data_IF_748745728839
#
_entry.id   IF_748745728839
#
_cell.length_a   1.000
_cell.length_b   1.000
_cell.length_c   1.000
_cell.angle_alpha   90.00
_cell.angle_beta   90.00
_cell.angle_gamma   90.00
#
_symmetry.space_group_name_H-M   'P 1'
#
loop_
_entity.id
_entity.type
_entity.pdbx_description
1 polymer ?
#
# COMPACT_ATOMS: atom_id res chain seq x y z
N UNK A 1 -0.53 -14.13 -9.56
CA UNK A 1 -1.25 -13.00 -8.12
C UNK A 1 -0.83 -11.24 -8.23
N UNK A 2 -1.89 -11.20 -7.85
CA UNK A 2 -1.88 -9.04 -8.14
C UNK A 2 -1.65 -8.70 -6.28
N UNK A 3 -0.44 -8.02 -6.45
CA UNK A 3 0.07 -7.72 -4.91
C UNK A 3 -0.36 -6.02 -5.14
N UNK A 4 -1.12 -5.57 -3.97
CA UNK A 4 -1.14 -4.38 -4.10
C UNK A 4 0.22 -3.81 -3.07
N UNK A 5 0.70 -2.61 -3.15
CA UNK A 5 1.73 -2.28 -2.65
C UNK A 5 1.78 -0.91 -1.96
N UNK A 6 1.89 -1.20 -0.64
CA UNK A 6 1.57 0.51 0.65
C UNK A 6 2.96 1.09 0.24
N UNK A 7 2.71 2.19 0.34
CA UNK A 7 3.98 3.55 -0.08
C UNK A 7 4.95 2.87 1.39
N UNK A 8 4.40 2.14 2.34
CA UNK A 8 5.65 2.20 3.55
C UNK A 8 6.63 1.06 2.64
N UNK A 9 6.41 0.33 2.03
CA UNK A 9 6.96 -0.64 1.71
C UNK A 9 8.20 -0.24 0.38
N UNK A 10 7.58 0.23 -0.20
CA UNK A 10 7.95 1.35 -1.04
C UNK A 10 9.49 2.15 -0.82
N UNK A 11 9.06 3.09 0.08
CA UNK A 11 9.84 3.83 0.79
C UNK A 11 10.67 3.29 2.04
N UNK A 12 10.69 2.50 2.08
CA UNK A 12 11.81 1.49 2.80
C UNK A 12 12.81 1.32 1.51
N UNK A 13 12.53 0.76 0.65
CA UNK A 13 13.76 1.05 -0.45
C UNK A 13 14.28 2.24 -1.04
N UNK A 14 13.41 3.23 -1.11
CA UNK A 14 13.66 4.20 -1.52
C UNK A 14 14.52 5.15 -0.76
N UNK A 15 14.37 5.37 0.88
CA UNK A 15 14.99 6.02 1.81
C UNK A 15 16.73 4.90 2.20
N UNK A 16 16.35 3.92 1.68
CA UNK A 16 17.69 2.96 2.34
C UNK A 16 17.13 2.67 3.99
N UNK A 17 15.89 2.15 4.32
CA UNK A 17 16.04 1.94 5.97
C UNK A 17 16.42 0.86 6.28
N UNK A 18 17.37 1.84 7.11
CA UNK A 18 18.28 0.14 7.58
C UNK A 18 17.47 -0.51 8.28
N UNK A 19 16.59 -0.51 9.16
CA UNK A 19 15.42 -1.50 9.57
C UNK A 19 14.75 -2.53 8.65
N UNK A 20 14.43 -1.86 7.65
CA UNK A 20 13.31 -2.15 7.06
C UNK A 20 13.58 -2.94 4.83
N UNK A 21 14.51 -1.88 4.48
CA UNK A 21 14.86 -2.12 3.41
C UNK A 21 15.03 -3.48 2.83
N UNK A 22 15.81 -4.38 3.32
CA UNK A 22 16.13 -5.59 3.02
C UNK A 22 15.33 -6.46 2.48
N UNK A 23 14.65 -6.43 3.83
CA UNK A 23 13.39 -7.24 4.04
C UNK A 23 11.91 -6.56 3.01
N UNK A 24 11.61 -5.50 2.59
CA UNK A 24 10.99 -4.85 1.89
C UNK A 24 11.66 -4.94 0.31
N UNK A 25 12.60 -5.16 -0.02
CA UNK A 25 12.99 -5.43 -1.45
C UNK A 25 12.81 -6.58 -1.63
N UNK A 26 13.22 -7.85 -0.40
CA UNK A 26 13.23 -9.20 -0.86
C UNK A 26 11.58 -9.55 -1.18
N UNK A 27 10.46 -8.95 -0.15
CA UNK A 27 9.15 -9.40 -0.91
C UNK A 27 8.82 -8.65 -1.89
N UNK A 28 9.21 -7.36 -2.30
CA UNK A 28 8.80 -7.05 -3.77
C UNK A 28 9.37 -7.65 -4.97
N UNK A 29 10.53 -8.62 -4.44
CA UNK A 29 11.26 -8.91 -5.79
C UNK A 29 10.38 -10.79 -5.77
N UNK A 30 9.95 -10.92 -4.50
CA UNK A 30 9.14 -12.09 -4.45
C UNK A 30 7.74 -11.85 -5.12
N UNK A 31 7.23 -10.83 -4.58
CA UNK A 31 5.94 -10.60 -5.32
C UNK A 31 5.90 -10.13 -6.54
N UNK A 32 6.70 -9.77 -7.41
CA UNK A 32 7.78 -9.84 -8.55
C UNK A 32 7.23 -10.87 -9.08
N UNK A 33 7.48 -11.53 -8.62
CA UNK A 33 8.08 -13.11 -9.40
C UNK A 33 6.79 -13.93 -9.20
N UNK A 34 5.71 -13.38 -8.69
CA UNK A 34 4.38 -14.15 -8.49
C UNK A 34 3.50 -13.58 -9.00
N UNK A 35 3.73 -12.63 -10.23
CA UNK A 35 2.80 -11.66 -10.76
C UNK A 35 2.74 -10.25 -11.07
N UNK A 36 2.23 -9.58 -10.69
CA UNK A 36 2.18 -7.98 -10.60
C UNK A 36 2.07 -7.17 -9.84
N UNK A 37 2.67 -6.22 -8.90
CA UNK A 37 2.67 -5.61 -8.44
C UNK A 37 1.71 -4.31 -8.70
N UNK A 38 0.91 -3.78 -7.61
CA UNK A 38 -0.03 -2.72 -8.44
C UNK A 38 -0.04 -1.39 -6.87
N UNK A 39 -0.42 -0.33 -7.36
CA UNK A 39 -0.34 0.93 -6.83
C UNK A 39 -1.33 1.77 -7.10
N UNK A 40 -1.90 2.78 -5.91
CA UNK A 40 -3.13 3.40 -6.82
C UNK A 40 -2.44 4.70 -5.87
N UNK A 41 -3.00 5.89 -6.39
CA UNK A 41 -2.95 7.68 -6.39
C UNK A 41 -2.53 7.91 -4.99
N UNK A 42 -2.89 7.11 -4.41
CA UNK A 42 -3.00 7.61 -2.71
C UNK A 42 -1.28 7.37 -2.51
N UNK A 43 -0.72 5.89 -2.82
CA UNK A 43 0.83 5.94 -2.60
C UNK A 43 1.85 6.39 -3.67
N UNK A 44 1.04 6.57 -5.26
CA UNK A 44 2.21 7.44 -5.64
C UNK A 44 2.39 8.68 -4.97
N UNK A 45 1.33 9.32 -4.47
CA UNK A 45 1.30 10.48 -3.93
C UNK A 45 2.26 10.72 -2.92
N UNK A 46 2.37 9.55 -2.27
CA UNK A 46 2.87 9.33 -1.09
C UNK A 46 4.75 9.12 -1.16
N UNK A 47 4.99 8.86 -2.20
CA UNK A 47 6.25 8.06 -2.49
C UNK A 47 6.91 9.61 -3.38
N UNK A 48 5.89 10.04 -3.95
CA UNK A 48 6.40 11.44 -5.06
C UNK A 48 8.08 12.40 -4.22
N UNK A 49 7.24 12.69 -2.80
CA UNK A 49 7.97 13.46 -2.41
C UNK A 49 9.99 12.77 -2.06
N UNK A 50 9.80 11.57 -2.17
CA UNK A 50 11.26 10.96 -2.29
C UNK A 50 11.76 10.46 -3.28
N UNK A 51 10.84 10.04 -4.28
CA UNK A 51 11.39 9.33 -5.64
C UNK A 51 11.77 10.54 -6.42
N UNK A 52 11.20 11.31 -6.78
CA UNK A 52 10.50 12.66 -7.70
C UNK A 52 10.25 12.38 -9.07
N UNK A 53 9.39 13.17 -9.63
CA UNK A 53 8.59 13.17 -10.61
C UNK A 53 9.55 12.45 -12.11
N UNK A 54 10.09 13.27 -12.01
CA UNK A 54 11.22 12.34 -13.24
C UNK A 54 12.18 11.03 -13.29
N UNK A 55 11.62 10.52 -12.30
CA UNK A 55 12.26 9.23 -11.88
C UNK A 55 11.01 8.05 -11.74
N UNK A 56 9.71 8.75 -11.73
CA UNK A 56 8.70 7.61 -11.29
C UNK A 56 8.41 6.81 -12.18
N UNK A 57 8.52 7.23 -13.95
CA UNK A 57 8.26 6.16 -14.96
C UNK A 57 9.60 5.38 -15.27
N UNK A 58 10.55 5.15 -14.71
CA UNK A 58 11.73 4.28 -14.46
C UNK A 58 11.90 3.72 -13.43
N UNK A 59 11.13 3.83 -12.66
CA UNK A 59 10.75 3.22 -11.04
C UNK A 59 9.74 2.13 -11.01
N UNK A 60 9.09 2.80 -12.07
CA UNK A 60 7.79 1.32 -12.40
C UNK A 60 7.86 0.67 -13.53
N UNK A 61 8.60 0.99 -14.27
CA UNK A 61 9.03 -0.18 -15.06
C UNK A 61 10.46 -0.97 -14.81
N UNK A 62 11.38 -0.43 -13.50
CA UNK A 62 12.07 -1.45 -13.18
C UNK A 62 11.66 -2.48 -12.39
N UNK A 63 10.72 -1.96 -11.36
CA UNK A 63 9.84 -3.19 -10.98
C UNK A 63 8.75 -3.74 -11.21
N UNK A 64 7.81 -3.23 -12.35
CA UNK A 64 7.13 -3.76 -13.04
C UNK A 64 5.95 -3.38 -12.10
N UNK A 65 5.82 -2.03 -11.77
CA UNK A 65 4.78 -1.62 -10.95
C UNK A 65 3.66 -1.02 -11.96
N UNK A 66 2.61 -1.62 -11.82
CA UNK A 66 1.36 -0.75 -12.72
C UNK A 66 0.18 -0.16 -11.59
N UNK A 67 0.02 1.41 -12.03
CA UNK A 67 -0.73 1.56 -11.26
C UNK A 67 -2.17 2.00 -12.00
N UNK A 68 -2.99 1.52 -10.91
CA UNK A 68 -4.15 1.17 -11.11
C UNK A 68 -5.09 2.37 -9.71
N UNK A 69 -5.99 2.74 -10.90
CA UNK A 69 -7.18 4.25 -9.96
C UNK A 69 -8.04 3.55 -8.79
N UNK A 70 -7.80 4.04 -8.03
CA UNK A 70 -8.89 3.94 -7.06
C UNK A 70 -10.62 4.11 -8.08
N UNK A 71 -11.49 3.40 -7.41
CA UNK A 71 -13.02 3.81 -8.08
C UNK A 71 -14.17 4.11 -6.81
N UNK A 72 -15.10 4.42 -7.23
CA UNK A 72 -16.60 4.10 -6.06
C UNK A 72 -16.74 3.61 -4.95
N UNK A 73 -16.19 2.14 -5.66
CA UNK A 73 -16.08 0.86 -4.76
C UNK A 73 -15.23 1.01 -3.53
N UNK A 74 -13.73 1.01 -3.59
CA UNK A 74 -12.97 1.37 -3.03
C UNK A 74 -12.87 2.35 -2.36
N UNK A 75 -13.32 3.46 -2.66
CA UNK A 75 -13.67 5.27 -1.90
C UNK A 75 -14.71 4.61 -0.94
N UNK A 76 -15.77 4.34 -1.57
CA UNK A 76 -17.14 4.33 0.42
C UNK A 76 -16.55 3.13 0.63
N UNK A 77 -15.62 2.09 0.22
CA UNK A 77 -15.28 1.01 1.31
C UNK A 77 -14.32 1.90 2.58
N UNK A 78 -13.28 2.25 1.80
CA UNK A 78 -12.42 3.02 2.96
C UNK A 78 -13.39 4.13 3.64
N UNK A 79 -14.05 5.38 3.14
CA UNK A 79 -14.77 5.87 4.05
C UNK A 79 -16.12 4.94 4.89
N UNK A 80 -16.30 3.99 4.99
CA UNK A 80 -17.16 2.82 5.80
C UNK A 80 -16.05 2.67 6.96
N UNK A 81 -14.60 2.16 7.04
CA UNK A 81 -13.66 1.60 7.43
C UNK A 81 -12.99 3.38 8.87
N UNK A 82 -13.11 3.75 7.68
CA UNK A 82 -13.08 5.52 8.46
C UNK A 82 -14.30 5.99 9.90
N UNK A 83 -14.99 5.19 8.67
CA UNK A 83 -16.23 5.70 10.02
C UNK A 83 -16.42 5.45 10.83
N UNK A 84 -16.65 3.89 10.92
CA UNK A 84 -16.10 3.04 12.59
C UNK A 84 -14.80 3.32 13.01
N UNK A 85 -13.49 3.79 12.24
CA UNK A 85 -13.06 4.32 13.22
C UNK A 85 -13.00 5.25 13.94
N UNK A 86 -13.42 6.25 13.42
CA UNK A 86 -13.72 7.52 14.19
C UNK A 86 -14.40 7.37 15.82
N UNK A 87 -15.27 5.76 15.56
CA UNK A 87 -16.82 5.82 16.74
C UNK A 87 -15.84 5.57 17.64
N UNK A 88 -14.75 4.35 17.11
CA UNK A 88 -14.11 3.37 18.15
C UNK A 88 -12.84 4.37 19.21
N UNK A 89 -12.21 5.33 18.37
CA UNK A 89 -11.26 6.36 18.76
C UNK A 89 -10.93 7.41 19.03
N UNK A 90 -10.52 7.98 20.28
CA UNK A 90 -11.08 9.41 20.39
C UNK A 90 -9.48 9.79 20.22
N UNK A 91 -8.72 9.21 19.82
CA UNK A 91 -6.80 9.06 19.10
C UNK A 91 -7.32 9.07 17.63
N UNK A 92 -6.73 9.72 16.91
CA UNK A 92 -6.19 9.87 15.38
C UNK A 92 -4.88 9.67 15.04
N UNK A 93 -4.94 8.67 15.31
CA UNK A 93 -3.31 7.60 15.05
C UNK A 93 -3.26 7.46 13.15
N UNK A 94 -4.32 6.68 12.79
CA UNK A 94 -4.77 6.48 11.48
C UNK A 94 -5.60 7.38 10.68
N UNK A 95 -4.29 7.78 9.35
CA UNK A 95 -5.15 8.93 8.64
C UNK A 95 -6.21 8.06 7.20
N UNK A 96 -7.12 8.89 6.68
CA UNK A 96 -8.08 8.64 5.68
C UNK A 96 -6.80 7.83 4.38
N UNK A 97 -5.57 8.19 4.10
CA UNK A 97 -5.01 7.23 3.31
C UNK A 97 -4.84 6.41 3.48
N UNK A 98 -4.50 6.13 4.66
CA UNK A 98 -4.16 4.52 5.33
C UNK A 98 -5.62 3.89 4.58
N UNK A 99 -7.06 4.04 5.09
CA UNK A 99 -7.88 3.45 4.30
C UNK A 99 -8.33 3.44 3.14
N UNK A 100 -7.51 4.26 2.27
CA UNK A 100 -7.72 4.42 1.27
C UNK A 100 -6.79 3.62 0.26
N UNK A 101 -5.65 3.43 1.21
CA UNK A 101 -5.10 1.95 0.53
C UNK A 101 -5.28 0.41 0.64
N UNK A 102 -5.86 0.39 1.81
CA UNK A 102 -6.47 -1.28 2.20
C UNK A 102 -7.09 -1.17 1.31
N UNK A 103 -8.76 -0.22 1.27
CA UNK A 103 -9.73 -0.45 0.06
C UNK A 103 -8.89 -0.64 -1.14
N UNK A 104 -8.52 0.15 -1.82
CA UNK A 104 -8.14 -0.18 -3.07
C UNK A 104 -7.68 -1.30 -3.05
N UNK A 105 -6.38 -2.14 -2.20
CA UNK A 105 -6.05 -3.56 -2.04
C UNK A 105 -7.36 -4.33 -2.23
N UNK A 106 -8.23 -4.50 -1.33
CA UNK A 106 -9.30 -5.55 -0.79
C UNK A 106 -10.36 -5.48 -2.12
N UNK A 107 -10.39 -4.30 -3.02
CA UNK A 107 -11.12 -4.16 -4.10
C UNK A 107 -10.50 -4.61 -5.50
N UNK A 108 -8.74 -4.49 -5.67
CA UNK A 108 -8.29 -4.33 -6.55
C UNK A 108 -6.92 -5.18 -6.74
N UNK A 109 -6.74 -5.89 -5.53
CA UNK A 109 -5.67 -7.39 -5.63
C UNK A 109 -6.10 -8.20 -4.95
N UNK A 110 -5.24 -9.33 -4.36
CA UNK A 110 -5.26 -10.45 -4.22
C UNK A 110 -4.86 -10.29 -2.57
N UNK A 111 -4.10 -9.92 -2.59
CA UNK A 111 -3.39 -9.05 -1.15
C UNK A 111 -2.53 -7.66 -1.39
N UNK A 112 -2.72 -7.46 0.14
CA UNK A 112 -1.34 -6.16 0.36
C UNK A 112 -0.19 -6.50 0.58
N UNK A 113 0.87 -6.15 0.34
CA UNK A 113 2.20 -5.90 1.06
C UNK A 113 2.43 -4.27 1.93
N UNK A 114 3.03 -4.87 2.78
CA UNK A 114 2.42 -3.64 3.81
C UNK A 114 3.14 -3.69 4.99
N UNK A 115 4.01 -2.68 5.66
CA UNK A 115 4.32 -2.72 7.12
C UNK A 115 3.58 -2.98 8.10
N UNK A 116 4.04 -4.10 9.16
CA UNK A 116 2.95 -4.15 10.53
C UNK A 116 2.59 -2.64 10.68
N UNK A 117 1.19 -2.19 10.65
CA UNK A 117 0.57 -0.96 11.73
C UNK A 117 -0.60 -1.28 12.28
N UNK A 118 -0.78 -2.69 12.77
CA UNK A 118 -1.70 -3.79 13.57
C UNK A 118 -2.96 -3.44 13.03
N UNK A 119 -3.82 -1.85 12.85
CA UNK A 119 -4.84 -1.76 11.92
C UNK A 119 -5.59 -2.50 11.09
N UNK A 120 -4.24 -2.80 10.33
CA UNK A 120 -4.64 -3.17 8.46
C UNK A 120 -5.81 -4.57 8.95
N UNK A 121 -5.29 -5.73 10.13
CA UNK A 121 -5.97 -6.51 10.41
C UNK A 121 -7.38 -6.69 10.72
N UNK A 122 -6.87 -5.25 11.89
CA UNK A 122 -8.52 -5.02 12.52
C UNK A 122 -10.07 -4.69 11.85
N UNK A 123 -10.11 -3.99 10.60
CA UNK A 123 -10.51 -3.12 9.70
C UNK A 123 -10.70 -4.25 8.30
N UNK A 124 -9.59 -4.62 7.58
CA UNK A 124 -9.39 -5.66 6.40
C UNK A 124 -9.21 -6.78 6.74
N UNK A 125 -9.98 -7.44 7.54
CA UNK A 125 -10.29 -9.03 7.69
C UNK A 125 -10.09 -9.91 6.37
N UNK A 126 -10.81 -9.49 5.01
CA UNK A 126 -10.85 -10.25 3.95
C UNK A 126 -9.82 -10.40 2.88
N UNK A 127 -9.08 -9.15 3.77
CA UNK A 127 -7.87 -8.94 2.99
C UNK A 127 -6.72 -9.50 3.33
N UNK A 128 -5.83 -10.17 2.32
CA UNK A 128 -4.34 -10.97 2.82
C UNK A 128 -3.77 -9.83 3.14
N UNK A 129 -2.98 -9.74 4.25
CA UNK A 129 -2.23 -8.67 4.97
C UNK A 129 -0.73 -9.68 4.86
N UNK A 130 -0.10 -9.21 3.73
CA UNK A 130 2.01 -10.24 3.85
C UNK A 130 2.41 -8.79 4.50
N UNK A 131 3.59 -9.25 5.58
CA UNK A 131 4.01 -8.23 6.00
C UNK A 131 5.45 -8.59 5.74
N UNK A 132 6.53 -8.20 5.23
CA UNK A 132 8.00 -8.19 5.17
C UNK A 132 8.97 -9.26 6.31
#
# INVERSE_FOLDING_TARGET
MRTAVDSSVLLDVLTDDPAFAERSESALRKAMAEGVLVVCETVVAEILPVLGDEALGSFFEDWGIQFTAGDLSSARLAGSYFANYLQRTDKKQIMVPDFLIGAHAEVHSDRLLARDRGYLRDYFKALEVWIP
#
